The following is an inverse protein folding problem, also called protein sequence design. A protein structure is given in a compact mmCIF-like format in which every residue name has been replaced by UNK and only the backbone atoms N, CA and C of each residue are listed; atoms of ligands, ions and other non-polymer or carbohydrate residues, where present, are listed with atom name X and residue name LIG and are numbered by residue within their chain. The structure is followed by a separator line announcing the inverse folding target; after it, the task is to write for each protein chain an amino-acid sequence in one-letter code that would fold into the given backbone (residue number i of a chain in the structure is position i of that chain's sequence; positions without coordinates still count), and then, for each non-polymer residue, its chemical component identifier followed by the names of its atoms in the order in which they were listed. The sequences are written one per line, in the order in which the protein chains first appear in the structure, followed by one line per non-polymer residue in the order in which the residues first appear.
data_IF_921407130007
#
_entry.id   IF_921407130007
#
_cell.length_a   1.000
_cell.length_b   1.000
_cell.length_c   1.000
_cell.angle_alpha   90.00
_cell.angle_beta   90.00
_cell.angle_gamma   90.00
#
_symmetry.space_group_name_H-M   'P 1'
#
loop_
_entity.id
_entity.type
_entity.pdbx_description
1 polymer ?
#
# COMPACT_ATOMS: atom_id res chain seq x y z
N UNK A 1 -23.18 43.91 -23.13
CA UNK A 1 -22.93 42.40 -23.59
C UNK A 1 -22.07 41.83 -22.99
N UNK A 2 -21.96 41.28 -21.73
CA UNK A 2 -20.59 40.81 -20.83
C UNK A 2 -20.47 39.11 -21.12
N UNK A 3 -19.89 38.69 -21.97
CA UNK A 3 -19.49 37.33 -22.16
C UNK A 3 -18.78 36.98 -21.06
N UNK A 4 -19.93 36.49 -19.84
CA UNK A 4 -19.43 35.78 -18.81
C UNK A 4 -18.64 34.38 -19.20
N UNK A 5 -18.15 33.78 -19.50
CA UNK A 5 -17.05 32.39 -20.08
C UNK A 5 -17.22 31.75 -18.89
N UNK A 6 -18.56 31.12 -18.45
CA UNK A 6 -18.54 30.39 -17.03
C UNK A 6 -17.51 28.92 -18.46
N UNK A 7 -15.78 29.14 -18.38
CA UNK A 7 -15.62 28.06 -18.59
C UNK A 7 -15.57 26.79 -17.60
N UNK A 8 -16.27 25.93 -17.90
CA UNK A 8 -17.12 24.83 -16.88
C UNK A 8 -15.82 24.46 -16.96
N UNK A 9 -15.73 23.72 -15.05
CA UNK A 9 -14.58 23.93 -14.74
C UNK A 9 -14.44 21.71 -14.47
N UNK A 10 -15.13 21.09 -15.28
CA UNK A 10 -15.51 20.07 -15.63
C UNK A 10 -14.08 19.39 -16.83
N UNK A 11 -12.89 19.74 -16.36
CA UNK A 11 -11.96 18.79 -16.94
C UNK A 11 -11.87 17.29 -16.33
N UNK A 12 -11.26 16.04 -17.08
CA UNK A 12 -11.62 15.09 -16.73
C UNK A 12 -10.67 14.72 -15.36
N UNK A 13 -10.44 16.30 -13.92
CA UNK A 13 -9.73 16.01 -13.24
C UNK A 13 -10.87 16.20 -12.17
N UNK A 14 -12.17 16.10 -12.31
CA UNK A 14 -13.12 16.40 -11.28
C UNK A 14 -13.17 15.41 -9.58
N UNK A 15 -12.04 14.23 -10.05
CA UNK A 15 -11.27 13.79 -8.94
C UNK A 15 -10.44 14.74 -8.02
N UNK A 16 -11.10 15.65 -6.86
CA UNK A 16 -10.30 16.32 -5.82
C UNK A 16 -9.02 15.18 -5.79
N UNK A 17 -7.85 15.96 -5.79
CA UNK A 17 -6.72 15.90 -5.02
C UNK A 17 -6.98 15.33 -4.04
N UNK A 18 -6.46 13.90 -3.67
CA UNK A 18 -6.57 13.47 -2.23
C UNK A 18 -5.45 13.01 -1.94
N UNK A 19 -4.82 13.85 -1.14
CA UNK A 19 -3.42 13.97 -0.29
C UNK A 19 -3.18 12.99 0.74
N UNK A 20 -4.38 12.26 1.20
CA UNK A 20 -4.17 10.73 1.54
C UNK A 20 -3.71 9.57 0.90
N UNK A 21 -3.91 9.82 -0.39
CA UNK A 21 -3.64 8.34 -1.49
C UNK A 21 -2.40 8.21 -1.04
N UNK A 22 -1.62 6.91 -0.96
CA UNK A 22 -0.52 6.31 -1.10
C UNK A 22 -0.11 5.58 -2.51
N UNK A 23 1.37 5.92 -2.29
CA UNK A 23 1.80 4.75 -3.64
C UNK A 23 3.01 4.36 -3.56
N UNK A 24 3.65 2.96 -3.94
CA UNK A 24 4.33 2.56 -3.85
C UNK A 24 5.62 3.03 -4.41
N UNK A 25 6.70 2.63 -4.68
CA UNK A 25 8.01 3.39 -5.14
C UNK A 25 7.92 3.11 -6.71
N UNK A 26 6.70 2.10 -7.32
CA UNK A 26 6.09 1.77 -8.49
C UNK A 26 5.39 2.86 -9.32
N UNK A 27 4.77 3.98 -8.32
CA UNK A 27 3.77 4.69 -8.77
C UNK A 27 2.35 4.14 -8.50
N UNK A 28 2.23 2.85 -8.12
CA UNK A 28 0.71 1.98 -8.08
C UNK A 28 0.07 2.49 -6.42
N UNK A 29 -1.26 3.16 -6.55
CA UNK A 29 -1.73 3.33 -5.76
C UNK A 29 -2.29 2.49 -4.91
N UNK A 30 -2.65 3.47 -3.31
CA UNK A 30 -2.86 2.28 -2.40
C UNK A 30 -4.10 3.44 -1.45
N UNK A 31 -5.03 2.25 -1.14
CA UNK A 31 -6.06 3.73 -0.17
C UNK A 31 -5.47 2.69 1.15
N UNK A 32 -5.44 3.48 1.96
CA UNK A 32 -5.16 3.05 3.41
C UNK A 32 -6.81 2.78 3.88
N UNK A 33 -6.87 1.53 4.66
CA UNK A 33 -8.22 0.93 4.84
C UNK A 33 -9.32 2.31 5.45
N UNK A 34 -8.42 3.42 6.64
CA UNK A 34 -9.55 3.96 7.37
C UNK A 34 -9.97 5.07 5.89
N UNK A 35 -9.33 5.39 4.78
CA UNK A 35 -10.47 5.85 3.99
C UNK A 35 -11.11 5.28 2.84
N UNK A 36 -10.64 3.59 2.74
CA UNK A 36 -11.83 2.80 2.09
C UNK A 36 -12.93 2.88 2.82
N UNK A 37 -13.21 2.85 4.20
CA UNK A 37 -14.55 2.75 5.01
C UNK A 37 -14.47 4.18 5.32
N UNK A 38 -14.30 5.25 5.11
CA UNK A 38 -14.97 6.83 5.21
C UNK A 38 -15.63 7.26 4.10
N UNK A 39 -16.80 7.27 4.40
CA UNK A 39 -17.90 7.73 3.73
C UNK A 39 -17.58 9.14 2.44
N UNK A 40 -17.21 8.88 1.54
CA UNK A 40 -16.41 10.69 0.67
C UNK A 40 -17.86 11.05 0.24
N UNK A 41 -19.39 10.84 0.72
CA UNK A 41 -20.25 11.52 0.62
C UNK A 41 -20.59 12.45 2.06
N UNK A 42 -20.21 13.74 1.71
CA UNK A 42 -20.24 14.80 2.22
C UNK A 42 -21.72 15.28 2.13
N UNK A 43 -22.68 13.73 2.45
CA UNK A 43 -24.15 14.08 2.25
C UNK A 43 -24.98 14.05 3.38
N UNK A 44 -25.34 15.17 3.75
CA UNK A 44 -26.87 15.30 4.99
C UNK A 44 -26.96 13.97 5.76
N UNK A 45 -27.13 14.49 6.95
CA UNK A 45 -27.47 13.97 8.40
C UNK A 45 -28.56 12.87 7.78
N UNK A 46 -28.50 11.85 7.99
CA UNK A 46 -30.04 11.09 7.24
C UNK A 46 -30.87 11.47 8.86
N UNK A 47 -32.47 11.68 7.93
CA UNK A 47 -33.19 11.54 9.09
C UNK A 47 -33.33 10.09 10.00
N UNK A 48 -33.13 10.35 11.27
CA UNK A 48 -33.34 9.22 12.25
C UNK A 48 -34.55 8.12 11.56
N UNK A 49 -35.65 8.77 11.08
CA UNK A 49 -36.87 7.63 11.04
C UNK A 49 -36.18 6.74 9.79
N UNK A 50 -35.71 7.03 8.62
CA UNK A 50 -35.44 5.99 8.13
C UNK A 50 -34.67 4.62 8.05
N UNK A 51 -33.77 4.36 9.40
CA UNK A 51 -33.32 3.00 9.97
C UNK A 51 -34.35 2.11 10.27
N UNK A 52 -35.07 2.70 10.87
CA UNK A 52 -36.15 2.15 11.53
C UNK A 52 -37.26 1.31 10.87
N UNK A 53 -37.47 1.69 9.76
CA UNK A 53 -38.79 1.09 8.54
C UNK A 53 -37.69 0.17 7.47
N UNK A 54 -36.46 0.34 7.81
CA UNK A 54 -35.86 -0.54 7.28
C UNK A 54 -36.01 -2.16 8.02
N UNK A 55 -35.89 -2.33 9.21
CA UNK A 55 -35.20 -3.23 10.36
C UNK A 55 -36.80 -3.85 10.49
N UNK A 56 -37.93 -3.17 9.39
CA UNK A 56 -39.38 -3.66 9.70
C UNK A 56 -39.34 -4.54 8.34
N UNK A 57 -38.29 -4.47 7.97
CA UNK A 57 -38.44 -5.43 5.94
C UNK A 57 -38.53 -6.88 6.33
N UNK A 58 -38.56 -7.92 5.35
CA UNK A 58 -38.29 -9.29 5.08
C UNK A 58 -36.73 -8.87 5.36
N UNK A 59 -36.27 -10.61 5.75
CA UNK A 59 -34.69 -10.81 5.83
C UNK A 59 -34.05 -10.48 4.60
N UNK A 60 -35.14 -10.99 3.45
CA UNK A 60 -34.55 -10.86 2.23
C UNK A 60 -34.32 -9.48 1.35
N UNK A 61 -35.44 -8.83 1.97
CA UNK A 61 -35.15 -7.32 1.39
C UNK A 61 -34.38 -6.59 2.08
N UNK A 62 -33.80 -6.84 3.40
CA UNK A 62 -33.09 -6.34 4.59
C UNK A 62 -31.56 -6.79 4.02
N UNK A 63 -31.40 -7.92 3.31
CA UNK A 63 -29.96 -8.42 2.32
C UNK A 63 -30.11 -7.72 1.18
N UNK A 64 -31.03 -7.91 0.74
CA UNK A 64 -31.27 -7.02 -0.78
C UNK A 64 -30.35 -5.58 -0.97
N UNK A 65 -31.01 -4.77 0.22
CA UNK A 65 -30.55 -3.46 0.51
C UNK A 65 -29.17 -3.16 0.72
N UNK A 66 -29.00 -4.57 1.27
CA UNK A 66 -27.31 -4.77 1.96
C UNK A 66 -26.54 -4.44 0.47
N UNK A 67 -26.99 -5.28 -0.31
CA UNK A 67 -26.00 -5.50 -1.27
C UNK A 67 -25.93 -4.39 -2.50
N UNK A 68 -26.32 -3.36 -2.51
CA UNK A 68 -26.22 -1.95 -3.51
C UNK A 68 -25.87 -0.72 -2.00
N UNK A 69 -25.40 -1.37 -0.91
CA UNK A 69 -24.58 -0.14 0.09
C UNK A 69 -23.23 -0.46 -0.53
N UNK A 70 -22.30 0.82 -0.41
CA UNK A 70 -20.98 1.21 -0.56
C UNK A 70 -20.47 0.03 0.67
N UNK A 71 -18.78 0.17 0.44
CA UNK A 71 -17.80 -0.62 1.74
C UNK A 71 -17.61 0.61 2.88
N UNK A 72 -18.33 1.98 2.94
CA UNK A 72 -17.91 2.57 4.00
C UNK A 72 -19.58 2.30 4.67
N UNK A 73 -21.10 2.19 4.10
CA UNK A 73 -21.79 2.21 4.37
C UNK A 73 -22.14 0.79 5.46
N UNK A 74 -21.49 -0.22 4.25
CA UNK A 74 -21.36 -1.72 5.17
C UNK A 74 -20.38 -1.47 6.20
N UNK A 75 -19.78 -1.03 6.63
CA UNK A 75 -18.62 -0.50 7.29
C UNK A 75 -19.34 -0.27 8.62
N UNK A 76 -19.84 0.94 8.38
CA UNK A 76 -20.76 1.64 9.38
C UNK A 76 -21.36 0.34 10.18
N UNK A 77 -22.71 0.11 9.68
CA UNK A 77 -23.52 -1.32 9.57
C UNK A 77 -22.90 -1.92 10.20
N UNK A 78 -21.94 -2.58 10.43
CA UNK A 78 -21.22 -3.69 10.82
C UNK A 78 -21.30 -3.41 12.11
N UNK A 79 -20.93 -2.10 11.94
CA UNK A 79 -20.62 -1.45 13.63
C UNK A 79 -21.81 -0.69 14.64
N UNK A 80 -23.02 -0.35 13.76
CA UNK A 80 -23.91 0.17 14.59
C UNK A 80 -25.24 -0.81 14.81
N UNK A 81 -25.40 -2.00 14.14
CA UNK A 81 -26.12 -2.91 14.70
C UNK A 81 -26.09 -4.31 14.24
N UNK A 82 -26.47 -4.91 15.47
CA UNK A 82 -26.57 -6.27 15.74
C UNK A 82 -27.19 -7.10 14.92
N UNK A 83 -28.03 -6.80 14.62
CA UNK A 83 -28.87 -7.44 13.24
C UNK A 83 -28.69 -7.49 11.98
N UNK A 84 -27.80 -6.24 11.53
CA UNK A 84 -26.75 -6.30 10.49
C UNK A 84 -25.97 -6.58 10.28
N UNK A 85 -25.39 -6.56 11.03
CA UNK A 85 -23.95 -6.70 11.49
C UNK A 85 -23.16 -8.27 10.85
N UNK A 86 -23.33 -9.04 10.89
CA UNK A 86 -23.20 -10.71 10.04
C UNK A 86 -23.32 -10.42 8.66
N UNK A 87 -24.62 -9.81 8.39
CA UNK A 87 -24.82 -9.97 6.63
C UNK A 87 -23.89 -8.33 6.26
N UNK A 88 -23.77 -7.51 6.80
CA UNK A 88 -23.11 -6.50 6.88
C UNK A 88 -21.52 -6.66 5.96
N UNK A 89 -21.14 -7.26 7.35
CA UNK A 89 -19.74 -7.78 7.53
C UNK A 89 -19.66 -8.73 6.41
N UNK A 90 -20.18 -9.94 5.83
CA UNK A 90 -19.83 -10.81 4.93
C UNK A 90 -19.89 -9.78 3.43
N UNK A 91 -20.70 -9.09 3.17
CA UNK A 91 -20.94 -8.10 2.24
C UNK A 91 -19.50 -7.31 1.67
N UNK A 92 -19.26 -6.71 3.02
CA UNK A 92 -18.11 -5.55 3.12
C UNK A 92 -16.81 -6.56 2.33
N UNK A 93 -16.50 -7.54 2.78
CA UNK A 93 -14.99 -8.65 2.86
C UNK A 93 -15.09 -9.26 1.55
N UNK A 94 -16.24 -9.62 0.99
CA UNK A 94 -16.43 -10.31 -0.14
C UNK A 94 -16.88 -9.70 -1.44
N UNK A 95 -16.71 -8.21 -1.32
CA UNK A 95 -15.75 -7.34 -2.32
C UNK A 95 -14.58 -7.65 -3.53
N UNK A 96 -14.96 -8.33 -4.47
CA UNK A 96 -13.75 -8.85 -5.38
C UNK A 96 -13.18 -7.42 -5.85
N UNK A 97 -13.48 -6.48 -6.23
CA UNK A 97 -13.08 -4.90 -6.71
C UNK A 97 -11.83 -4.76 -5.69
N UNK A 98 -12.25 -4.92 -4.63
CA UNK A 98 -10.89 -4.52 -3.42
C UNK A 98 -10.62 -5.75 -3.17
N UNK A 99 -9.02 -5.69 -2.40
CA UNK A 99 -7.83 -6.56 -2.84
C UNK A 99 -7.13 -5.86 -1.59
N UNK A 100 -7.14 -6.73 -0.59
CA UNK A 100 -6.22 -6.44 0.63
C UNK A 100 -4.60 -6.86 0.33
N UNK A 101 -3.82 -5.67 0.55
CA UNK A 101 -2.06 -6.19 -0.38
C UNK A 101 -1.08 -6.65 1.35
N UNK A 102 -0.84 -7.51 1.02
CA UNK A 102 -0.22 -8.28 2.30
C UNK A 102 1.37 -8.21 1.43
N UNK A 103 2.06 -8.61 3.06
CA UNK A 103 3.49 -8.39 2.17
C UNK A 103 4.35 -10.05 2.22
N UNK A 104 4.15 -10.51 1.15
CA UNK A 104 4.85 -11.91 1.00
C UNK A 104 5.93 -12.34 1.87
N UNK A 105 7.14 -11.19 2.06
CA UNK A 105 8.28 -12.16 2.94
C UNK A 105 7.40 -11.95 4.71
N UNK A 106 6.71 -11.37 5.30
CA UNK A 106 5.57 -11.46 6.24
C UNK A 106 5.24 -13.02 6.48
N UNK A 107 4.76 -13.67 5.31
CA UNK A 107 4.47 -14.84 5.08
C UNK A 107 5.33 -16.17 5.08
N UNK A 108 6.42 -15.86 4.42
CA UNK A 108 7.57 -16.48 3.74
C UNK A 108 8.19 -17.03 5.36
N UNK A 109 8.38 -15.68 6.08
CA UNK A 109 8.79 -16.00 7.72
C UNK A 109 7.42 -16.84 8.37
N UNK A 110 6.51 -17.12 8.42
CA UNK A 110 5.78 -17.98 9.09
C UNK A 110 4.27 -17.46 9.37
N UNK A 111 4.42 -15.64 9.08
CA UNK A 111 3.06 -15.03 9.45
C UNK A 111 3.20 -14.68 10.63
N UNK A 112 4.42 -14.16 11.70
CA UNK A 112 4.21 -14.13 12.73
C UNK A 112 3.53 -12.41 13.18
N UNK A 113 2.74 -12.49 14.75
CA UNK A 113 2.07 -10.99 14.79
C UNK A 113 2.58 -9.75 14.79
N UNK A 114 4.45 -10.03 15.17
CA UNK A 114 5.33 -9.24 15.30
C UNK A 114 6.20 -8.75 14.21
N UNK A 115 6.21 -9.30 13.33
CA UNK A 115 6.84 -8.82 11.96
C UNK A 115 5.52 -7.90 11.09
N UNK A 116 4.31 -8.00 11.24
CA UNK A 116 3.42 -7.13 10.35
C UNK A 116 2.56 -5.91 11.69
N UNK A 117 2.32 -4.81 11.20
CA UNK A 117 1.87 -3.63 10.94
C UNK A 117 0.62 -4.05 11.25
N UNK A 118 -0.40 -5.26 10.77
CA UNK A 118 -1.89 -5.39 10.71
C UNK A 118 -1.88 -5.64 11.66
N UNK A 119 -3.25 -5.15 12.00
CA UNK A 119 -4.32 -5.78 13.10
C UNK A 119 -5.08 -7.61 12.34
N UNK A 120 -4.56 -8.56 12.83
CA UNK A 120 -4.62 -9.82 12.96
C UNK A 120 -6.23 -9.85 12.92
N UNK A 121 -6.78 -9.61 14.11
CA UNK A 121 -8.72 -10.25 13.72
C UNK A 121 -9.25 -9.38 12.36
N UNK A 122 -8.90 -8.43 11.92
CA UNK A 122 -9.50 -8.74 10.86
C UNK A 122 -8.98 -8.91 9.46
N UNK A 123 -7.12 -9.63 9.73
CA UNK A 123 -6.91 -10.09 8.23
C UNK A 123 -7.84 -11.82 8.30
N UNK A 124 -8.54 -12.16 9.27
CA UNK A 124 -9.15 -13.43 9.03
C UNK A 124 -10.65 -13.45 8.45
N UNK A 125 -10.87 -12.32 7.83
CA UNK A 125 -12.29 -12.11 7.56
C UNK A 125 -12.29 -12.12 5.94
N UNK A 126 -10.47 -11.44 5.31
CA UNK A 126 -10.43 -10.78 3.88
C UNK A 126 -10.39 -12.18 3.30
N UNK A 127 -11.14 -11.85 1.93
CA UNK A 127 -11.45 -13.09 0.88
C UNK A 127 -10.33 -12.90 -0.48
N UNK A 128 -9.97 -11.56 -1.00
CA UNK A 128 -9.27 -11.50 -1.84
C UNK A 128 -8.31 -10.60 -1.55
N UNK A 129 -6.90 -11.52 -1.90
CA UNK A 129 -5.67 -10.75 -0.96
C UNK A 129 -4.66 -10.57 -1.91
N UNK A 130 -4.33 -9.78 -2.42
CA UNK A 130 -2.63 -9.39 -3.51
C UNK A 130 -1.65 -9.76 -2.30
N UNK A 131 -0.55 -10.79 -2.30
CA UNK A 131 0.72 -10.85 -1.77
C UNK A 131 1.90 -10.65 -2.45
N UNK A 132 2.39 -9.29 -2.12
CA UNK A 132 3.18 -8.74 -2.84
C UNK A 132 4.87 -8.86 -2.46
N UNK A 133 5.76 -9.40 -3.53
CA UNK A 133 7.35 -9.89 -3.30
C UNK A 133 7.92 -8.52 -3.62
N UNK A 134 8.41 -7.56 -2.82
CA UNK A 134 8.78 -6.82 -3.15
C UNK A 134 10.31 -6.70 -2.63
N UNK A 135 11.12 -6.05 -3.59
CA UNK A 135 12.73 -6.09 -2.80
C UNK A 135 13.07 -5.19 -2.19
N UNK A 136 12.13 -4.54 -1.68
CA UNK A 136 12.29 -2.89 -1.16
C UNK A 136 10.82 -3.43 -0.16
N UNK A 137 10.16 -4.17 0.33
CA UNK A 137 9.34 -4.46 1.30
C UNK A 137 10.17 -3.95 2.61
N UNK A 138 9.40 -3.73 2.93
CA UNK A 138 9.43 -2.49 4.26
C UNK A 138 10.80 -2.96 4.78
N UNK A 139 11.96 -2.36 4.83
CA UNK A 139 13.33 -2.58 5.05
C UNK A 139 13.55 -3.07 6.79
N UNK A 140 12.32 -3.18 7.10
CA UNK A 140 12.10 -3.22 8.79
C UNK A 140 12.74 -4.92 8.74
N UNK A 141 11.92 -5.95 7.96
CA UNK A 141 12.59 -7.35 8.17
C UNK A 141 13.20 -7.88 7.43
N UNK A 142 14.08 -7.38 6.31
CA UNK A 142 15.14 -7.88 5.65
C UNK A 142 16.06 -8.59 6.45
N UNK A 143 15.81 -10.05 6.61
CA UNK A 143 17.47 -10.38 7.74
C UNK A 143 18.81 -9.77 7.10
N UNK A 144 18.81 -8.53 7.87
CA UNK A 144 19.72 -7.86 8.24
C UNK A 144 21.32 -8.23 7.93
N UNK A 145 21.09 -9.50 8.50
CA UNK A 145 22.85 -10.18 8.57
C UNK A 145 22.89 -10.48 7.53
N UNK A 146 21.78 -11.43 6.80
CA UNK A 146 22.15 -12.07 5.83
C UNK A 146 21.08 -11.60 4.95
N UNK A 147 21.92 -11.16 3.82
CA UNK A 147 21.54 -10.06 2.91
C UNK A 147 20.57 -10.54 1.21
N UNK A 148 20.53 -11.86 1.88
CA UNK A 148 20.01 -12.83 0.98
C UNK A 148 19.01 -12.99 0.68
N UNK A 149 18.04 -12.80 0.05
CA UNK A 149 16.75 -12.40 -0.76
C UNK A 149 16.20 -14.16 -0.13
N UNK A 150 15.08 -13.72 0.93
CA UNK A 150 14.54 -14.39 0.79
C UNK A 150 13.44 -15.51 -0.29
N UNK A 151 13.06 -14.27 -1.56
CA UNK A 151 12.79 -15.54 -3.13
C UNK A 151 13.91 -15.90 -3.29
N UNK A 152 15.16 -16.25 -3.22
CA UNK A 152 16.53 -17.41 -3.78
C UNK A 152 16.08 -18.86 -3.13
N UNK A 153 14.90 -18.44 -1.37
CA UNK A 153 14.82 -19.72 -0.84
C UNK A 153 13.80 -20.23 -1.31
N UNK A 154 13.21 -19.95 -2.17
CA UNK A 154 11.42 -20.38 -2.43
C UNK A 154 11.17 -21.61 -3.08
N UNK A 155 12.40 -22.16 -3.61
CA UNK A 155 12.52 -23.36 -3.97
C UNK A 155 12.10 -24.64 -3.64
N UNK A 156 12.37 -24.78 -2.34
CA UNK A 156 12.10 -25.64 -1.53
C UNK A 156 10.35 -26.12 -1.03
N UNK A 157 10.25 -27.44 -1.10
CA UNK A 157 8.41 -27.58 -1.35
C UNK A 157 8.39 -27.29 0.26
N UNK A 158 8.88 -27.29 1.06
CA UNK A 158 8.62 -26.92 2.46
C UNK A 158 8.13 -25.74 3.11
N UNK A 159 8.93 -24.89 2.12
CA UNK A 159 8.85 -23.18 2.19
C UNK A 159 7.99 -23.03 1.37
N UNK A 160 7.14 -23.23 0.61
CA UNK A 160 6.14 -23.30 -0.34
C UNK A 160 4.88 -23.94 1.09
N UNK A 161 5.55 -24.84 0.86
CA UNK A 161 4.01 -25.66 2.06
C UNK A 161 4.02 -25.06 3.80
N UNK A 162 4.89 -24.04 3.83
CA UNK A 162 5.21 -23.19 5.23
C UNK A 162 3.95 -22.07 5.19
N UNK A 163 4.60 -21.57 3.58
CA UNK A 163 4.09 -20.08 2.92
C UNK A 163 2.50 -20.36 3.37
N UNK A 164 2.18 -21.26 2.68
CA UNK A 164 0.63 -21.55 2.51
C UNK A 164 -0.05 -22.04 3.47
N UNK A 165 0.44 -22.52 4.70
CA UNK A 165 0.11 -22.73 5.93
C UNK A 165 -0.22 -21.29 6.73
N UNK A 166 1.09 -20.95 6.18
CA UNK A 166 0.76 -19.10 7.37
C UNK A 166 -0.29 -18.39 6.58
N UNK A 167 -0.59 -18.25 5.35
CA UNK A 167 -1.39 -17.92 4.71
C UNK A 167 -2.69 -18.28 5.07
N UNK A 168 -3.40 -19.71 4.91
CA UNK A 168 -4.34 -20.24 5.85
C UNK A 168 -4.69 -20.01 6.52
N UNK A 169 -3.21 -20.03 7.52
CA UNK A 169 -3.27 -19.69 9.11
C UNK A 169 -3.95 -18.15 9.36
N UNK A 170 -3.54 -17.80 8.67
CA UNK A 170 -3.93 -15.83 8.61
C UNK A 170 -4.92 -15.51 7.89
N UNK A 171 -5.58 -16.33 7.11
CA UNK A 171 -6.67 -15.63 6.17
C UNK A 171 -7.47 -16.91 6.06
N UNK A 172 -8.20 -17.39 6.76
CA UNK A 172 -9.02 -18.85 6.73
C UNK A 172 -10.24 -18.22 5.61
N UNK A 173 -10.55 -17.66 5.38
CA UNK A 173 -11.44 -17.00 4.32
C UNK A 173 -10.79 -16.50 3.11
N UNK A 174 -9.63 -16.51 2.92
CA UNK A 174 -9.33 -16.23 1.47
C UNK A 174 -9.80 -16.80 0.34
N UNK A 175 -10.52 -16.82 -0.53
CA UNK A 175 -10.95 -17.41 -1.41
C UNK A 175 -10.22 -17.22 -2.65
N UNK A 176 -9.21 -15.66 -3.01
CA UNK A 176 -8.59 -15.65 -4.28
C UNK A 176 -7.37 -14.73 -3.73
N UNK A 177 -6.44 -15.56 -4.52
CA UNK A 177 -4.96 -14.80 -3.96
C UNK A 177 -4.34 -14.18 -5.43
N UNK A 178 -3.77 -13.04 -5.43
CA UNK A 178 -2.49 -12.30 -6.32
C UNK A 178 -1.34 -12.65 -5.68
N UNK A 179 -0.83 -13.37 -6.25
CA UNK A 179 1.06 -13.33 -6.01
C UNK A 179 1.28 -12.24 -7.19
N UNK A 180 1.74 -11.33 -6.31
CA UNK A 180 2.54 -10.06 -7.04
C UNK A 180 3.67 -9.36 -7.09
N UNK A 181 4.49 -9.57 -8.42
CA UNK A 181 6.00 -9.92 -8.79
C UNK A 181 6.21 -8.49 -9.15
N UNK A 182 7.45 -7.88 -8.10
CA UNK A 182 7.83 -6.27 -8.79
C UNK A 182 9.10 -6.93 -10.12
N UNK A 183 9.77 -7.93 -9.83
CA UNK A 183 10.61 -7.99 -10.80
C UNK A 183 10.46 -7.42 -12.59
N UNK A 184 10.56 -6.67 -13.28
CA UNK A 184 10.46 -5.66 -13.88
C UNK A 184 10.81 -6.78 -15.52
N UNK A 185 10.04 -7.59 -15.71
CA UNK A 185 10.58 -8.14 -17.27
C UNK A 185 10.32 -7.35 -18.29
N UNK A 186 11.18 -8.44 -19.55
CA UNK A 186 11.17 -7.68 -20.70
C UNK A 186 9.76 -8.24 -21.32
N UNK A 187 9.08 -7.53 -22.24
CA UNK A 187 7.71 -8.00 -23.14
C UNK A 187 8.12 -9.42 -23.59
N UNK A 188 7.42 -10.22 -22.97
CA UNK A 188 7.10 -11.46 -23.70
C UNK A 188 7.86 -12.65 -23.12
N UNK A 189 8.80 -12.08 -21.48
CA UNK A 189 9.27 -12.43 -21.00
C UNK A 189 8.34 -14.16 -19.92
N UNK A 190 8.43 -15.30 -19.93
CA UNK A 190 7.88 -15.82 -19.27
C UNK A 190 7.58 -15.28 -17.23
N UNK A 191 6.43 -15.84 -17.09
CA UNK A 191 6.51 -15.44 -15.16
C UNK A 191 7.75 -16.38 -14.43
N UNK A 192 8.25 -15.39 -13.41
CA UNK A 192 9.13 -16.28 -12.45
C UNK A 192 8.85 -17.60 -12.59
N UNK A 193 9.99 -18.31 -12.45
CA UNK A 193 9.35 -20.14 -12.15
C UNK A 193 9.54 -19.51 -10.96
N UNK A 194 10.20 -19.22 -9.73
CA UNK A 194 9.25 -19.30 -8.58
C UNK A 194 8.75 -18.60 -7.85
N UNK A 195 7.55 -17.83 -8.62
CA UNK A 195 6.49 -17.60 -8.22
C UNK A 195 5.16 -18.64 -9.34
N UNK A 196 5.78 -19.30 -9.88
CA UNK A 196 4.85 -20.46 -10.74
C UNK A 196 4.97 -21.16 -9.31
N UNK A 197 6.14 -21.81 -9.14
CA UNK A 197 6.21 -22.79 -8.26
C UNK A 197 5.35 -22.45 -6.56
N UNK A 198 5.80 -21.06 -6.33
CA UNK A 198 4.74 -21.22 -5.34
C UNK A 198 3.39 -20.81 -5.67
N UNK A 199 2.53 -20.88 -7.02
CA UNK A 199 1.40 -20.31 -7.00
C UNK A 199 1.13 -22.01 -7.23
N UNK A 200 2.02 -22.86 -7.88
CA UNK A 200 1.71 -24.15 -7.65
C UNK A 200 1.23 -24.69 -6.57
N UNK A 201 1.92 -24.45 -5.14
CA UNK A 201 1.56 -25.55 -4.02
C UNK A 201 0.15 -24.64 -3.36
N UNK A 202 -0.56 -23.64 -3.68
CA UNK A 202 -1.89 -23.29 -3.74
C UNK A 202 -2.99 -24.72 -3.34
N UNK A 203 -3.66 -24.36 -1.65
CA UNK A 203 -4.65 -25.38 -1.55
C UNK A 203 -5.21 -25.39 -2.34
N UNK A 204 -6.46 -26.74 -2.05
CA UNK A 204 -7.96 -26.90 -3.29
C UNK A 204 -8.72 -25.51 -2.45
N UNK A 205 -9.51 -25.27 -3.30
CA UNK A 205 -10.17 -24.13 -2.97
C UNK A 205 -9.67 -22.38 -2.97
N UNK A 206 -8.59 -22.18 -3.01
CA UNK A 206 -7.88 -21.03 -3.21
C UNK A 206 -7.52 -20.65 -4.69
N UNK A 207 -8.75 -19.73 -5.46
CA UNK A 207 -8.09 -18.86 -6.55
C UNK A 207 -6.99 -18.48 -6.82
N UNK A 208 -5.72 -18.67 -7.36
CA UNK A 208 -4.30 -18.40 -7.58
C UNK A 208 -4.57 -17.79 -8.88
N UNK A 209 -3.72 -16.33 -8.77
CA UNK A 209 -3.57 -15.99 -10.14
C UNK A 209 -1.80 -15.20 -9.69
N UNK A 210 -1.13 -14.46 -10.69
CA UNK A 210 -0.44 -14.27 -10.35
C UNK A 210 0.12 -13.05 -11.59
N UNK A 211 0.07 -11.78 -10.74
CA UNK A 211 0.49 -10.64 -11.20
C UNK A 211 1.87 -10.43 -11.45
N UNK A 212 2.15 -9.86 -12.70
CA UNK A 212 3.41 -9.45 -12.96
C UNK A 212 3.57 -7.83 -13.67
N UNK A 213 4.50 -6.56 -13.11
CA UNK A 213 4.42 -5.69 -13.51
C UNK A 213 5.47 -5.96 -14.55
N UNK A 214 4.71 -5.09 -15.97
CA UNK A 214 5.65 -5.29 -17.36
C UNK A 214 5.81 -4.19 -17.96
N UNK A 215 6.83 -3.98 -18.34
CA UNK A 215 7.27 -3.07 -19.04
C UNK A 215 7.18 -3.12 -20.56
N UNK A 216 6.22 -2.14 -20.82
CA UNK A 216 5.78 -1.84 -22.20
C UNK A 216 6.95 -1.31 -23.98
N UNK A 217 7.29 -2.36 -23.89
CA UNK A 217 9.05 -2.56 -24.82
C UNK A 217 10.37 -2.12 -24.22
N UNK A 218 11.54 -2.55 -24.83
CA UNK A 218 13.13 -2.62 -24.80
C UNK A 218 13.29 -0.61 -24.84
N UNK A 219 11.91 -0.05 -25.03
CA UNK A 219 12.14 1.24 -24.74
C UNK A 219 10.71 1.53 -23.45
N UNK A 220 11.88 1.64 -22.14
CA UNK A 220 11.37 1.92 -20.59
C UNK A 220 9.79 2.75 -20.91
N UNK A 221 9.21 3.16 -21.78
CA UNK A 221 8.38 4.50 -21.29
C UNK A 221 6.85 3.93 -22.16
N UNK A 222 6.58 3.15 -21.19
CA UNK A 222 5.15 2.83 -21.41
C UNK A 222 4.56 2.85 -20.05
N UNK A 223 3.51 3.16 -19.38
CA UNK A 223 3.04 2.87 -18.31
C UNK A 223 2.90 1.57 -17.83
N UNK A 224 3.10 1.12 -16.64
CA UNK A 224 3.20 -0.36 -16.37
C UNK A 224 2.08 -0.72 -16.60
N UNK A 225 1.83 -1.98 -16.89
CA UNK A 225 0.48 -2.50 -17.43
C UNK A 225 0.68 -3.40 -16.86
N UNK A 226 -0.05 -4.21 -15.96
CA UNK A 226 0.17 -5.01 -14.67
C UNK A 226 -0.54 -6.19 -15.73
N UNK A 227 -0.04 -7.36 -15.77
CA UNK A 227 -0.72 -8.77 -16.40
C UNK A 227 -0.79 -9.72 -15.85
N UNK A 228 -1.90 -10.22 -15.74
CA UNK A 228 -2.33 -11.01 -14.65
C UNK A 228 -2.68 -12.29 -15.22
N UNK A 229 -1.97 -13.65 -15.18
CA UNK A 229 -2.03 -14.79 -15.54
C UNK A 229 -2.55 -15.70 -14.31
N UNK A 230 -3.40 -16.88 -14.93
CA UNK A 230 -3.75 -17.78 -13.98
C UNK A 230 -3.51 -19.19 -14.72
N UNK A 231 -3.53 -19.99 -13.23
CA UNK A 231 -3.02 -21.73 -14.14
C UNK A 231 -4.63 -22.32 -14.83
N UNK A 232 -4.59 -22.66 -15.99
CA UNK A 232 -5.20 -23.52 -16.73
C UNK A 232 -5.88 -25.15 -15.74
N UNK A 233 -6.91 -25.29 -15.62
CA UNK A 233 -7.22 -26.39 -13.90
C UNK A 233 -6.51 -27.80 -14.83
N UNK A 234 -6.65 -27.84 -16.20
CA UNK A 234 -7.04 -29.20 -16.71
C UNK A 234 -5.55 -29.92 -17.19
N UNK A 235 -4.39 -29.27 -17.25
CA UNK A 235 -3.29 -29.85 -17.85
C UNK A 235 -2.41 -30.39 -16.96
N UNK A 236 -1.50 -31.70 -17.22
CA UNK A 236 -0.39 -32.17 -16.55
C UNK A 236 0.74 -31.40 -16.16
N UNK A 237 0.76 -30.62 -17.16
CA UNK A 237 1.86 -29.37 -16.65
C UNK A 237 1.24 -28.55 -16.74
N UNK A 238 1.46 -27.28 -15.52
CA UNK A 238 0.76 -26.28 -15.52
C UNK A 238 1.47 -25.29 -16.67
N UNK A 239 0.03 -25.11 -17.26
CA UNK A 239 0.61 -23.96 -18.15
C UNK A 239 -0.35 -22.88 -17.77
N UNK A 240 0.10 -21.77 -18.11
CA UNK A 240 -0.65 -20.42 -17.10
C UNK A 240 -0.84 -19.69 -18.62
N UNK A 241 -2.69 -18.92 -18.55
CA UNK A 241 -2.82 -18.31 -19.35
C UNK A 241 -2.93 -16.89 -19.27
N UNK A 242 -2.57 -15.90 -19.82
CA UNK A 242 -2.78 -14.33 -19.64
C UNK A 242 -4.22 -14.02 -19.89
N UNK A 243 -4.93 -13.75 -18.95
CA UNK A 243 -6.08 -13.63 -18.50
C UNK A 243 -6.55 -11.93 -18.33
N UNK A 244 -5.45 -10.93 -17.88
CA UNK A 244 -6.02 -9.62 -18.41
C UNK A 244 -4.01 -9.09 -18.54
N UNK A 245 -4.22 -8.13 -19.39
CA UNK A 245 -3.05 -7.49 -20.42
C UNK A 245 -3.02 -5.87 -19.34
N UNK A 246 -4.82 -5.37 -18.31
CA UNK A 246 -4.80 -4.20 -17.88
C UNK A 246 -5.26 -3.93 -16.24
N UNK A 247 -4.52 -5.02 -15.46
CA UNK A 247 -4.77 -5.04 -14.53
C UNK A 247 -4.65 -3.68 -13.54
N UNK A 248 -5.79 -3.31 -13.00
CA UNK A 248 -5.13 -2.44 -12.29
C UNK A 248 -6.58 -2.17 -10.58
N UNK A 249 -6.54 -3.35 -10.04
CA UNK A 249 -7.62 -3.50 -8.92
C UNK A 249 -7.30 -2.43 -8.09
N UNK A 250 -8.52 -2.00 -6.75
CA UNK A 250 -8.64 -1.66 -5.85
C UNK A 250 -7.75 -1.86 -4.67
N UNK A 251 -6.48 -1.62 -4.60
CA UNK A 251 -5.34 -1.66 -3.72
C UNK A 251 -5.53 -1.47 -2.09
N UNK A 252 -6.37 -1.95 -1.26
CA UNK A 252 -6.27 -1.05 -0.02
C UNK A 252 -4.90 -2.20 1.31
N UNK A 253 -4.80 -1.55 1.86
CA UNK A 253 -3.82 -1.26 2.87
C UNK A 253 -4.87 -2.01 4.30
N UNK A 254 -4.49 -3.27 4.58
CA UNK A 254 -5.42 -3.65 5.97
C UNK A 254 -4.88 -2.67 6.84
N UNK A 255 -6.19 -3.18 7.96
CA UNK A 255 -6.21 -2.22 9.48
C UNK A 255 -4.72 -2.55 9.78
N UNK A 256 -4.28 -1.48 10.65
CA UNK A 256 -3.45 -1.35 11.62
C UNK A 256 -3.50 -1.78 13.18
N UNK A 257 -2.42 -2.47 13.54
CA UNK A 257 -2.72 -2.95 14.67
C UNK A 257 -2.68 -1.86 16.07
N UNK A 258 -3.38 -2.53 17.25
CA UNK A 258 -2.91 -1.12 17.82
C UNK A 258 -2.02 -1.21 18.83
N UNK A 259 -1.21 0.29 18.68
CA UNK A 259 0.03 0.20 19.22
C UNK A 259 0.27 0.54 20.79
N UNK A 260 0.60 -0.68 21.41
CA UNK A 260 0.80 -0.29 22.93
C UNK A 260 2.13 -0.45 23.77
N UNK A 261 2.47 0.13 24.41
CA UNK A 261 3.81 0.37 25.20
C UNK A 261 4.94 0.59 24.25
N UNK A 262 6.17 0.05 25.15
CA UNK A 262 6.99 0.72 24.41
C UNK A 262 7.52 0.29 23.34
N UNK A 263 7.20 -0.97 22.88
CA UNK A 263 7.53 -1.77 21.79
C UNK A 263 6.88 -0.97 20.68
N UNK A 264 5.29 -1.17 21.00
CA UNK A 264 4.09 -0.29 20.64
C UNK A 264 4.73 0.84 19.80
N UNK A 265 5.19 1.41 20.59
CA UNK A 265 5.44 3.15 19.78
C UNK A 265 6.53 3.07 19.26
N UNK A 266 7.35 2.38 19.51
CA UNK A 266 8.83 2.34 18.96
C UNK A 266 7.94 1.43 17.17
N UNK A 267 7.25 1.06 16.75
CA UNK A 267 6.82 0.07 15.59
C UNK A 267 5.40 0.78 15.36
N UNK A 268 5.34 2.21 16.00
CA UNK A 268 4.27 3.04 15.31
C UNK A 268 4.92 4.29 14.91
N UNK A 269 6.30 4.25 15.13
CA UNK A 269 7.29 5.69 14.94
C UNK A 269 7.88 5.03 13.36
N UNK A 270 7.84 3.39 13.62
CA UNK A 270 7.95 2.87 12.15
C UNK A 270 7.27 2.74 11.13
N UNK A 271 6.35 2.59 11.54
CA UNK A 271 5.35 2.49 10.72
C UNK A 271 4.89 3.99 9.80
N UNK A 272 5.21 5.04 10.71
CA UNK A 272 4.77 6.28 9.86
C UNK A 272 5.68 6.47 9.16
N UNK A 273 7.13 6.03 9.50
CA UNK A 273 8.17 6.36 8.36
C UNK A 273 7.68 5.46 6.95
N UNK A 274 6.97 4.23 7.05
CA UNK A 274 6.43 3.61 5.52
C UNK A 274 5.50 4.76 4.92
N UNK A 275 4.36 4.95 5.91
CA UNK A 275 3.37 5.86 5.60
C UNK A 275 3.98 7.23 4.91
N UNK A 276 4.70 8.02 5.06
CA UNK A 276 5.15 9.51 5.13
C UNK A 276 6.05 8.68 3.59
N UNK A 277 6.76 7.71 3.30
CA UNK A 277 7.55 7.19 1.97
C UNK A 277 6.44 6.75 0.92
N UNK A 278 5.69 5.97 1.77
CA UNK A 278 4.22 6.07 0.41
C UNK A 278 3.90 7.14 0.03
N UNK A 279 3.50 8.14 1.35
CA UNK A 279 2.84 9.49 0.79
C UNK A 279 3.91 10.21 -0.15
N UNK A 280 5.24 10.18 -0.57
CA UNK A 280 5.87 10.46 -1.06
C UNK A 280 6.21 10.52 -2.26
N UNK A 281 5.94 9.17 -2.45
CA UNK A 281 5.56 8.59 -4.12
C UNK A 281 4.76 8.82 -4.71
N UNK A 282 3.00 8.62 -3.82
CA UNK A 282 1.93 9.34 -4.00
C UNK A 282 1.71 10.87 -4.55
N UNK A 283 2.32 11.49 -3.94
CA UNK A 283 2.73 13.32 -4.22
C UNK A 283 3.24 13.21 -5.67
N UNK A 284 4.00 12.37 -6.58
CA UNK A 284 4.76 12.12 -7.87
C UNK A 284 3.91 11.89 -8.71
N UNK A 285 3.53 10.85 -8.07
CA UNK A 285 2.09 9.89 -9.15
C UNK A 285 1.39 11.24 -9.32
N UNK A 286 0.44 11.53 -8.05
CA UNK A 286 -0.65 12.79 -8.52
C UNK A 286 -0.18 13.91 -9.25
N UNK A 287 1.36 14.34 -9.15
CA UNK A 287 1.50 15.44 -9.83
C UNK A 287 1.78 15.12 -11.45
N UNK A 288 2.07 13.72 -11.63
CA UNK A 288 2.40 13.15 -13.06
C UNK A 288 1.36 13.24 -13.68
N UNK A 289 0.11 12.18 -12.87
CA UNK A 289 -0.87 12.53 -13.45
C UNK A 289 -1.80 13.52 -13.60
N UNK A 290 -2.24 14.80 -13.02
CA UNK A 290 -2.30 16.00 -12.93
C UNK A 290 -1.56 16.75 -13.80
N UNK A 291 -0.85 16.88 -14.60
CA UNK A 291 0.18 17.23 -15.66
C UNK A 291 -0.26 16.92 -16.18
N UNK A 292 -0.23 15.37 -16.62
CA UNK A 292 -0.63 15.20 -17.69
C UNK A 292 -2.01 14.80 -18.60
N UNK A 293 -2.74 14.70 -17.92
CA UNK A 293 -4.55 15.30 -18.48
C UNK A 293 -4.72 16.84 -18.82
N UNK A 294 -3.73 17.98 -17.92
CA UNK A 294 -3.90 19.26 -18.27
C UNK A 294 -3.62 19.30 -19.35
N UNK A 295 -2.45 19.20 -20.18
CA UNK A 295 -1.49 19.14 -21.04
C UNK A 295 -2.36 18.95 -22.02
N UNK A 296 -2.76 17.42 -21.93
CA UNK A 296 -2.80 16.70 -22.79
C UNK A 296 -4.40 16.34 -23.05
N UNK A 297 -4.94 16.72 -22.07
CA UNK A 297 -6.62 16.80 -22.66
C UNK A 297 -7.33 18.18 -22.91
N UNK A 298 -6.69 18.93 -22.02
CA UNK A 298 -6.94 20.51 -22.80
C UNK A 298 -6.56 21.47 -24.24
N UNK A 299 -5.31 20.66 -24.68
CA UNK A 299 -4.62 21.65 -25.28
C UNK A 299 -5.20 20.54 -26.72
N UNK A 300 -5.12 19.47 -27.18
CA UNK A 300 -5.96 19.00 -28.56
C UNK A 300 -5.00 18.90 -29.40
N UNK A 301 -3.43 18.75 -28.58
CA UNK A 301 -2.39 18.78 -29.86
C UNK A 301 -1.06 18.13 -29.28
N UNK A 302 -0.28 17.65 -30.16
CA UNK A 302 1.18 16.67 -29.54
C UNK A 302 1.82 17.04 -28.42
N UNK A 303 1.70 16.29 -27.24
CA UNK A 303 2.06 17.30 -26.06
C UNK A 303 3.92 17.12 -26.41
N UNK A 304 4.41 18.21 -26.07
CA UNK A 304 6.25 18.23 -26.10
C UNK A 304 6.24 18.07 -24.55
N UNK A 305 7.23 17.34 -24.45
CA UNK A 305 7.68 17.30 -22.84
C UNK A 305 7.58 18.20 -22.43
N UNK A 306 7.52 18.69 -21.44
CA UNK A 306 7.77 20.12 -20.71
C UNK A 306 9.08 20.92 -20.09
N UNK A 307 9.79 19.95 -20.14
CA UNK A 307 11.44 20.04 -20.00
C UNK A 307 12.03 20.70 -21.26
N UNK A 308 12.19 22.31 -21.18
CA UNK A 308 12.97 23.28 -22.35
C UNK A 308 13.74 21.98 -23.61
N UNK A 309 14.96 21.26 -22.46
CA UNK A 309 15.57 20.49 -23.21
C UNK A 309 15.43 19.43 -24.41
N UNK A 310 14.27 18.57 -23.23
CA UNK A 310 13.66 17.38 -24.13
C UNK A 310 13.62 17.35 -25.21
N UNK A 311 12.09 17.95 -26.25
CA UNK A 311 11.35 18.40 -27.43
C UNK A 311 10.88 17.11 -27.50
N UNK A 312 10.59 15.78 -27.11
CA UNK A 312 9.73 14.99 -27.34
C UNK A 312 8.74 14.87 -27.64
N UNK A 313 7.58 14.42 -28.41
CA UNK A 313 6.43 14.33 -28.54
C UNK A 313 5.39 13.84 -28.21
N UNK A 314 4.34 13.45 -27.67
CA UNK A 314 3.91 12.31 -27.31
C UNK A 314 2.30 12.64 -28.20
N UNK A 315 2.06 11.37 -28.30
CA UNK A 315 0.08 11.29 -28.72
C UNK A 315 -0.41 10.91 -27.61
N UNK A 316 0.12 10.60 -26.53
CA UNK A 316 -0.78 10.20 -25.17
C UNK A 316 -0.37 10.35 -24.42
N UNK A 317 -1.53 10.99 -23.18
CA UNK A 317 -1.02 11.06 -21.79
C UNK A 317 0.14 10.30 -21.21
N UNK A 318 -0.60 9.21 -21.22
CA UNK A 318 0.17 7.89 -20.96
C UNK A 318 1.91 7.46 -21.29
N UNK A 319 2.08 8.22 -22.74
CA UNK A 319 3.25 8.34 -23.20
C UNK A 319 4.45 9.27 -22.35
N UNK A 320 3.65 10.19 -22.67
CA UNK A 320 4.61 11.35 -21.83
C UNK A 320 4.69 11.34 -19.83
N UNK A 321 3.78 10.12 -19.35
CA UNK A 321 3.97 10.34 -18.32
C UNK A 321 4.89 9.25 -17.73
N UNK A 322 5.27 8.41 -18.74
CA UNK A 322 6.17 7.21 -18.50
C UNK A 322 7.73 7.94 -19.33
N UNK A 323 7.65 8.71 -19.99
CA UNK A 323 8.99 9.39 -20.35
C UNK A 323 9.25 10.44 -19.31
N UNK A 324 8.47 11.14 -18.30
CA UNK A 324 9.02 11.48 -17.52
C UNK A 324 9.46 10.80 -16.17
N UNK A 325 8.67 9.19 -15.80
CA UNK A 325 9.11 8.88 -14.74
C UNK A 325 10.39 8.06 -15.13
N UNK A 326 10.66 7.75 -16.37
CA UNK A 326 12.32 7.19 -16.47
C UNK A 326 12.96 7.85 -16.00
N UNK A 327 13.25 9.41 -17.40
CA UNK A 327 14.34 10.44 -17.13
C UNK A 327 13.94 11.02 -15.38
N UNK A 328 13.44 10.55 -14.78
CA UNK A 328 13.44 10.98 -12.99
C UNK A 328 13.96 10.20 -12.63
N UNK A 329 13.80 8.63 -12.89
CA UNK A 329 14.34 7.62 -11.98
C UNK A 329 15.53 7.56 -12.32
N UNK A 330 16.32 8.04 -13.56
CA UNK A 330 17.63 7.78 -14.12
C UNK A 330 18.40 9.06 -13.47
N UNK A 331 18.08 9.85 -13.14
CA UNK A 331 18.64 10.72 -12.68
C UNK A 331 19.50 11.70 -14.08
N UNK A 332 19.42 11.01 -15.06
CA UNK A 332 20.13 11.56 -15.82
C UNK A 332 20.18 12.65 -16.85
N UNK A 333 18.64 13.40 -16.95
CA UNK A 333 18.48 14.66 -17.92
C UNK A 333 17.04 15.54 -17.11
N UNK A 334 16.56 15.08 -16.15
CA UNK A 334 15.69 15.91 -15.63
C UNK A 334 16.20 15.82 -13.80
N UNK A 335 16.53 16.78 -13.55
CA UNK A 335 17.58 17.37 -12.41
C UNK A 335 16.42 16.89 -10.91
N UNK A 336 15.58 15.77 -10.84
CA UNK A 336 14.72 15.55 -10.17
C UNK A 336 13.45 16.55 -10.08
N UNK A 337 13.45 17.50 -10.41
CA UNK A 337 12.59 18.44 -10.48
C UNK A 337 10.93 17.98 -11.17
N UNK A 338 10.20 18.09 -10.80
CA UNK A 338 9.11 18.00 -10.94
C UNK A 338 8.33 19.22 -11.69
N UNK A 339 8.02 18.93 -13.12
CA UNK A 339 7.51 20.14 -14.40
C UNK A 339 6.25 20.86 -13.28
N UNK A 340 6.49 22.25 -12.98
CA UNK A 340 6.15 23.83 -12.38
C UNK A 340 4.24 22.87 -12.81
N UNK A 341 3.35 22.99 -11.63
CA UNK A 341 1.96 22.83 -11.74
C UNK A 341 1.66 23.44 -13.46
N UNK A 342 0.24 23.30 -13.56
CA UNK A 342 -0.08 23.60 -15.12
C UNK A 342 -1.03 25.06 -14.62
N UNK A 343 -1.51 25.07 -13.47
CA UNK A 343 -2.53 26.43 -12.64
C UNK A 343 -2.12 26.85 -11.33
N UNK A 344 -2.07 27.91 -10.73
CA UNK A 344 -2.19 28.23 -9.26
C UNK A 344 -2.76 27.41 -8.55
N UNK A 345 -4.60 27.42 -9.19
CA UNK A 345 -4.82 25.88 -7.93
C UNK A 345 -4.10 24.62 -7.87
N UNK A 346 -3.73 23.97 -8.84
CA UNK A 346 -3.12 22.83 -8.27
C UNK A 346 -1.68 23.00 -8.10
N UNK A 347 -1.01 24.06 -8.37
CA UNK A 347 0.07 24.78 -7.58
C UNK A 347 -0.07 24.99 -6.07
N UNK A 348 -1.11 25.22 -5.75
CA UNK A 348 -1.38 25.80 -4.27
C UNK A 348 -1.63 24.36 -3.50
N UNK A 349 -2.58 23.11 -4.13
CA UNK A 349 -2.87 21.36 -3.76
C UNK A 349 -1.47 21.11 -3.73
N UNK A 350 -0.47 21.30 -4.59
CA UNK A 350 0.71 20.34 -4.00
C UNK A 350 1.61 20.88 -2.89
N UNK A 351 1.73 22.43 -3.32
CA UNK A 351 2.15 23.64 -2.08
C UNK A 351 1.54 22.87 -0.51
N UNK A 352 0.44 22.98 -0.61
CA UNK A 352 0.07 22.77 0.25
C UNK A 352 0.32 21.25 1.18
N UNK A 353 0.23 19.93 0.05
CA UNK A 353 0.50 18.88 0.52
C UNK A 353 2.31 18.74 1.05
N UNK A 354 3.07 19.80 0.06
CA UNK A 354 4.64 19.50 0.35
C UNK A 354 4.40 20.14 1.89
N UNK A 355 3.96 21.15 2.20
CA UNK A 355 3.86 21.30 3.82
C UNK A 355 2.98 20.49 4.41
N UNK A 356 2.34 19.72 4.38
CA UNK A 356 1.54 18.81 5.29
C UNK A 356 2.92 17.38 5.13
N UNK A 357 3.85 17.04 3.96
CA UNK A 357 4.59 16.58 4.16
C UNK A 357 6.06 16.59 5.21
N UNK A 358 6.13 17.71 5.03
CA UNK A 358 7.34 18.52 5.99
C UNK A 358 6.83 18.17 7.43
N UNK A 359 5.51 18.67 7.65
CA UNK A 359 5.34 18.61 9.02
C UNK A 359 5.45 17.64 9.78
N UNK A 360 4.47 16.09 8.45
CA UNK A 360 4.98 14.55 8.84
C UNK A 360 6.34 14.30 9.27
N UNK A 361 7.11 14.47 8.65
CA UNK A 361 9.15 14.55 8.94
C UNK A 361 9.48 15.45 9.86
N UNK A 362 9.02 16.32 10.12
CA UNK A 362 9.29 16.92 11.31
C UNK A 362 8.50 15.84 12.90
N UNK A 363 7.29 16.05 12.60
CA UNK A 363 6.54 15.01 14.00
C UNK A 363 7.21 13.68 13.88
N UNK A 364 7.98 12.84 12.97
CA UNK A 364 8.57 11.84 13.43
C UNK A 364 10.10 12.09 13.58
N UNK A 365 10.71 13.48 13.16
CA UNK A 365 11.60 12.95 13.94
C UNK A 365 11.28 13.54 15.49
N UNK A 366 10.71 14.65 15.74
CA UNK A 366 9.91 14.61 17.26
C UNK A 366 9.69 13.50 18.02
N UNK A 367 9.27 12.96 17.57
CA UNK A 367 9.11 11.20 17.95
C UNK A 367 10.29 10.20 17.99
N UNK A 368 11.09 10.33 17.63
CA UNK A 368 12.32 9.73 17.55
C UNK A 368 13.39 10.07 18.89
N UNK A 369 13.40 11.52 18.58
CA UNK A 369 13.55 11.69 19.66
C UNK A 369 13.14 12.12 21.40
N UNK A 370 11.61 12.10 21.16
CA UNK A 370 11.19 11.18 22.26
C UNK A 370 11.16 9.78 22.92
N UNK A 371 11.38 8.98 21.69
CA UNK A 371 11.97 7.89 21.83
C UNK A 371 13.50 7.59 22.61
N UNK A 372 14.20 8.59 22.32
CA UNK A 372 15.55 8.37 22.41
C UNK A 372 15.75 8.99 24.31
N UNK A 373 14.88 10.17 24.24
CA UNK A 373 14.99 10.66 25.25
C UNK A 373 14.28 9.87 26.83
N UNK A 374 13.39 8.68 25.95
CA UNK A 374 13.24 7.80 27.31
C UNK A 374 14.25 6.78 27.22
N UNK A 375 14.53 6.32 26.13
CA UNK A 375 15.72 5.78 26.03
C UNK A 375 16.94 5.74 27.30
N UNK A 376 17.31 6.94 26.96
CA UNK A 376 18.40 7.67 28.15
C UNK A 376 19.90 7.44 27.75
N UNK A 377 20.83 8.05 28.70
CA UNK A 377 22.13 7.86 27.96
C UNK A 377 22.53 6.32 28.17
N UNK A 378 24.29 6.40 27.40
CA UNK A 378 24.42 4.90 27.29
C UNK A 378 25.04 4.85 28.94
N UNK A 379 24.98 3.75 29.51
CA UNK A 379 25.23 3.43 31.28
C UNK A 379 24.90 4.05 32.12
N UNK A 380 23.16 4.36 32.00
CA UNK A 380 22.43 5.19 32.68
C UNK A 380 21.53 3.97 33.21
N UNK A 381 21.14 4.43 35.00
CA UNK A 381 19.85 3.06 34.79
C UNK A 381 18.39 3.52 34.33
N UNK A 382 18.04 4.71 33.84
CA UNK A 382 17.10 4.82 32.92
C UNK A 382 16.99 3.78 31.91
N UNK A 383 18.48 3.46 30.98
CA UNK A 383 18.71 3.26 29.41
C UNK A 383 18.78 0.85 29.87
N UNK A 384 19.22 1.39 31.18
CA UNK A 384 18.50 -0.22 31.64
C UNK A 384 17.32 -0.67 32.18
N UNK A 385 16.55 0.44 32.59
CA UNK A 385 15.09 0.32 32.85
C UNK A 385 14.35 0.21 31.80
N UNK A 386 14.63 1.35 30.54
CA UNK A 386 13.80 1.10 29.32
C UNK A 386 14.09 -0.28 28.63
N UNK A 387 15.31 -0.61 28.78
CA UNK A 387 15.72 -1.86 27.84
C UNK A 387 15.14 -2.77 28.59
N UNK A 388 14.85 -3.11 29.91
CA UNK A 388 13.94 -4.15 30.77
C UNK A 388 12.73 -3.99 30.07
N UNK A 389 11.84 -2.86 30.61
CA UNK A 389 10.72 -2.69 30.08
C UNK A 389 10.29 -2.78 28.31
N UNK A 390 11.13 -3.15 27.05
CA UNK A 390 10.91 -3.33 26.16
C UNK A 390 10.98 -4.86 25.77
N UNK A 391 11.98 -5.15 26.61
CA UNK A 391 12.43 -6.63 26.49
C UNK A 391 11.44 -7.87 27.04
N UNK A 392 10.89 -7.23 27.86
CA UNK A 392 9.87 -8.09 29.23
C UNK A 392 8.64 -7.58 28.11
N UNK A 393 8.26 -6.63 27.23
CA UNK A 393 7.10 -6.49 26.56
C UNK A 393 7.07 -7.46 25.24
N UNK A 394 8.19 -7.67 24.63
CA UNK A 394 8.55 -7.93 23.66
C UNK A 394 8.30 -10.04 24.03
N UNK A 395 8.54 -10.24 25.32
CA UNK A 395 8.57 -11.22 26.06
C UNK A 395 6.91 -11.87 26.10
N UNK A 396 6.05 -10.69 26.47
CA UNK A 396 4.62 -11.13 27.35
C UNK A 396 3.51 -10.78 26.47
N UNK A 397 3.89 -9.52 25.52
CA UNK A 397 2.68 -9.18 24.38
C UNK A 397 2.51 -10.26 23.86
N UNK A 398 1.33 -10.68 23.66
CA UNK A 398 1.18 -11.85 22.18
C UNK A 398 1.49 -10.91 21.08
N UNK A 399 1.09 -9.48 20.80
CA UNK A 399 0.90 -8.78 19.74
C UNK A 399 2.54 -8.68 19.31
N UNK A 400 3.59 -8.91 19.57
CA UNK A 400 4.91 -8.79 19.95
C UNK A 400 5.49 -10.43 19.90
N UNK A 401 4.87 -11.29 20.45
CA UNK A 401 5.73 -12.51 20.94
C UNK A 401 6.10 -13.00 20.29
N UNK A 402 7.16 -13.93 19.70
CA UNK A 402 7.44 -15.33 19.08
C UNK A 402 8.31 -15.94 19.51
N UNK A 403 8.98 -17.02 18.50
CA UNK A 403 10.05 -18.13 18.75
C UNK A 403 11.04 -18.26 19.49
N UNK A 404 11.97 -17.13 18.62
CA UNK A 404 13.44 -16.16 19.03
C UNK A 404 13.14 -15.35 20.85
N UNK A 405 14.56 -15.84 21.32
CA UNK A 405 14.60 -14.82 22.50
C UNK A 405 14.03 -12.92 22.22
N UNK A 406 13.49 -12.70 22.94
CA UNK A 406 13.47 -10.84 22.75
C UNK A 406 14.79 -10.61 23.16
N UNK A 407 15.91 -10.40 23.15
CA UNK A 407 17.36 -10.41 23.18
C UNK A 407 17.85 -10.31 21.62
N UNK A 408 17.45 -11.65 21.02
CA UNK A 408 17.79 -11.58 19.70
C UNK A 408 16.78 -11.36 18.01
N UNK A 409 15.49 -10.77 18.90
CA UNK A 409 14.67 -10.59 18.38
C UNK A 409 15.18 -8.96 17.16
N UNK A 410 14.79 -8.80 15.63
CA UNK A 410 15.05 -7.99 14.91
C UNK A 410 14.75 -6.61 15.37
N UNK A 411 13.49 -6.40 15.71
CA UNK A 411 13.29 -5.51 16.15
C UNK A 411 13.34 -4.55 17.49
N UNK A 412 14.36 -5.36 18.39
CA UNK A 412 14.96 -4.92 19.65
C UNK A 412 16.52 -4.76 19.12
N UNK A 413 17.01 -5.29 17.86
CA UNK A 413 18.40 -5.04 17.27
C UNK A 413 18.26 -3.73 16.43
N UNK A 414 16.96 -3.65 16.20
CA UNK A 414 16.81 -2.17 15.35
C UNK A 414 16.32 -1.02 16.53
N UNK A 415 15.74 -1.25 16.86
CA UNK A 415 15.43 -0.43 18.15
C UNK A 415 16.78 0.17 18.61
N UNK A 416 18.11 -0.82 19.39
CA UNK A 416 19.08 -0.42 19.71
C UNK A 416 19.85 0.60 18.70
N UNK A 417 20.01 0.06 17.57
CA UNK A 417 20.64 0.74 16.75
C UNK A 417 19.94 2.23 16.55
N UNK A 418 18.57 2.60 16.27
CA UNK A 418 17.89 3.49 16.36
C UNK A 418 18.20 4.70 17.45
N UNK A 419 17.93 3.86 18.37
CA UNK A 419 18.16 4.86 19.89
C UNK A 419 19.44 5.40 20.15
N UNK A 420 20.73 4.59 19.42
CA UNK A 420 22.16 5.17 19.68
C UNK A 420 22.62 6.26 18.75
N UNK A 421 21.56 5.98 17.44
CA UNK A 421 22.39 7.23 16.40
C UNK A 421 21.59 8.65 16.74
N UNK A 422 22.95 9.63 17.17
CA UNK A 422 22.82 10.71 17.68
C UNK A 422 21.54 11.06 16.32
N UNK A 423 20.73 12.04 16.87
CA UNK A 423 19.28 12.81 16.02
C UNK A 423 20.65 13.95 15.41
N UNK A 424 21.40 13.94 13.99
CA UNK A 424 22.16 15.16 14.03
C UNK A 424 21.13 16.25 12.85
N UNK A 425 20.28 17.26 13.93
CA UNK A 425 19.79 18.25 13.66
C UNK A 425 20.15 18.28 11.64
N UNK A 426 18.50 18.62 11.65
CA UNK A 426 18.96 18.37 10.21
C UNK A 426 19.01 20.02 9.66
N UNK A 427 20.20 19.73 8.41
CA UNK A 427 20.81 21.49 8.63
C UNK A 427 19.38 22.13 7.27
N UNK A 428 19.91 23.39 7.72
CA UNK A 428 18.68 23.99 7.12
C UNK A 428 18.56 24.41 5.77
N UNK A 429 19.43 23.91 5.15
CA UNK A 429 19.35 23.51 3.73
C UNK A 429 19.24 22.68 2.98
N UNK A 430 18.19 21.39 3.70
CA UNK A 430 18.00 20.02 3.63
C UNK A 430 16.23 20.50 3.47
N UNK A 431 15.86 21.69 3.55
CA UNK A 431 14.32 22.09 3.92
C UNK A 431 13.58 22.83 3.05
N UNK A 432 14.60 23.01 1.75
CA UNK A 432 14.24 23.56 0.51
C UNK A 432 14.38 22.85 -0.71
#
# INVERSE_FOLDING_TARGET
MEFRTRVAQVGPWSTSFDGNLRANQYGETRLPFRHHVRSTRRDTCPRKDGFSKYLQLPVELQRHVLSFCDPASLFQLMHASYSTRQEAQKLFWADPTSRYVIDGEWLLTGGHPRHTNHNLDALIHMQYIEVTFHEWSCGFFQNWRERQSYFDEIQSEEKIAAFWRALHHRFPNAIDVVLDEYQSQRPGAPVPEKIVHLAMGSPEGISISISQLRWCNDKWYSPESRHVWRKRSNDTSPTWDLIETFWNPRRILPPTKKYSGPVGEYMRYKHKHVELGELECARDVHALRVTAAYYLHVAQTPCVCLWPACGLQFNRPEEWMAHYLEATLRRQDHDGAVPPPPCEAIRAAFLHHDMMLAQNRRQRLDELARLQAVWGEPGSLQRSAAAQQFLQQLRDDPSYAGEVAPEESEIWLRYQQNMNVSVVAPTPSENM
#
